data_IF_744738119839
#
_entry.id   IF_744738119839
#
_cell.length_a   1.000
_cell.length_b   1.000
_cell.length_c   1.000
_cell.angle_alpha   90.00
_cell.angle_beta   90.00
_cell.angle_gamma   90.00
#
_symmetry.space_group_name_H-M   'P 1'
#
loop_
_entity.id
_entity.type
_entity.pdbx_description
1 polymer ?
#
# COMPACT_ATOMS: atom_id res chain seq x y z
N UNK A 1 21.82 -8.52 -2.53
CA UNK A 1 20.64 -8.60 -1.50
C UNK A 1 20.11 -7.90 -1.00
N UNK A 2 18.62 -8.10 -0.41
CA UNK A 2 17.81 -7.40 0.55
C UNK A 2 17.57 -6.11 0.21
N UNK A 3 17.56 -5.84 -1.13
CA UNK A 3 16.96 -3.81 -1.20
C UNK A 3 15.47 -4.39 -2.07
N UNK A 4 14.32 -3.81 -1.54
CA UNK A 4 13.03 -3.85 -3.13
C UNK A 4 13.16 -2.95 -4.21
N UNK A 5 13.05 -3.34 -4.90
CA UNK A 5 12.54 -2.66 -6.36
C UNK A 5 11.72 -2.71 -6.47
N UNK A 6 11.65 -1.36 -7.23
CA UNK A 6 10.16 -0.95 -7.59
C UNK A 6 10.13 -0.10 -9.19
N UNK A 7 9.50 -0.55 -10.22
CA UNK A 7 9.82 -0.16 -11.49
C UNK A 7 8.69 0.51 -12.16
N UNK A 8 8.44 1.81 -12.35
CA UNK A 8 6.80 2.03 -12.56
C UNK A 8 7.11 1.50 -14.51
N UNK A 9 6.35 0.53 -14.61
CA UNK A 9 5.99 0.31 -16.26
C UNK A 9 5.02 0.99 -16.89
N UNK A 10 4.44 1.36 -17.99
CA UNK A 10 3.63 1.75 -18.60
C UNK A 10 1.74 1.34 -18.08
N UNK A 11 1.94 0.42 -17.73
CA UNK A 11 0.57 -0.35 -16.94
C UNK A 11 0.14 -0.41 -15.44
N UNK A 12 1.56 0.11 -14.74
CA UNK A 12 1.58 0.38 -13.24
C UNK A 12 2.97 -0.20 -12.97
N UNK A 13 2.82 -0.53 -11.62
CA UNK A 13 4.35 -0.73 -10.83
C UNK A 13 4.49 -2.39 -11.04
N UNK A 14 6.00 -2.63 -11.36
CA UNK A 14 6.72 -3.96 -11.20
C UNK A 14 7.32 -3.94 -10.10
N UNK A 15 7.07 -4.23 -8.91
CA UNK A 15 7.96 -4.64 -7.87
C UNK A 15 8.67 -6.39 -7.53
N UNK A 16 9.90 -5.70 -7.06
CA UNK A 16 10.48 -6.92 -6.55
C UNK A 16 10.60 -7.04 -5.29
N UNK A 17 10.02 -7.69 -4.39
CA UNK A 17 10.48 -8.49 -3.56
C UNK A 17 11.50 -9.29 -2.61
N UNK A 18 12.14 -8.40 -1.80
CA UNK A 18 13.28 -9.75 -1.51
C UNK A 18 12.74 -10.34 -0.75
N UNK A 19 13.00 -12.62 -0.99
CA UNK A 19 12.74 -13.02 0.27
C UNK A 19 14.21 -13.83 0.67
N UNK A 20 14.29 -14.77 1.83
CA UNK A 20 14.80 -15.48 2.19
C UNK A 20 15.83 -16.26 0.87
N UNK A 21 17.24 -16.26 1.03
CA UNK A 21 17.77 -16.67 -0.31
C UNK A 21 18.37 -16.12 -1.45
N UNK A 22 18.56 -16.77 -2.53
CA UNK A 22 18.44 -15.82 -3.99
C UNK A 22 17.25 -15.84 -4.40
N UNK A 23 16.18 -15.13 -3.71
CA UNK A 23 14.45 -15.86 -4.21
C UNK A 23 14.03 -14.09 -4.13
N UNK A 24 13.04 -14.25 -4.78
CA UNK A 24 12.30 -12.45 -4.62
C UNK A 24 11.20 -13.32 -5.32
N UNK A 25 9.77 -12.35 -4.43
CA UNK A 25 8.64 -12.56 -4.59
C UNK A 25 8.53 -11.19 -5.76
N UNK A 26 7.44 -11.42 -6.96
CA UNK A 26 7.31 -10.15 -7.98
C UNK A 26 5.63 -9.72 -7.48
N UNK A 27 5.62 -8.50 -7.71
CA UNK A 27 4.21 -8.09 -8.34
C UNK A 27 4.30 -7.53 -9.75
N UNK A 28 3.47 -7.90 -10.33
CA UNK A 28 3.63 -7.27 -11.48
C UNK A 28 2.39 -6.78 -12.00
N UNK A 29 2.28 -5.15 -11.85
CA UNK A 29 1.05 -4.44 -12.62
C UNK A 29 0.50 -4.53 -13.91
N UNK A 30 -0.80 -5.14 -14.90
CA UNK A 30 -0.64 -5.12 -15.92
C UNK A 30 -2.20 -4.79 -16.56
N UNK A 31 -2.62 -4.67 -17.67
CA UNK A 31 -4.19 -4.31 -17.96
C UNK A 31 -4.29 -5.90 -17.81
N UNK A 32 -5.83 -5.86 -17.94
CA UNK A 32 -6.53 -7.33 -17.79
C UNK A 32 -6.35 -8.10 -18.86
N UNK A 33 -6.06 -7.83 -19.74
CA UNK A 33 -5.78 -8.53 -21.23
C UNK A 33 -4.50 -8.96 -21.15
N UNK A 34 -3.71 -8.34 -21.08
CA UNK A 34 -2.13 -8.44 -20.92
C UNK A 34 -1.84 -9.54 -19.55
N UNK A 35 -2.55 -9.15 -18.40
CA UNK A 35 -2.41 -10.09 -17.27
C UNK A 35 -3.01 -11.54 -17.88
N UNK A 36 -4.26 -11.54 -18.14
CA UNK A 36 -4.64 -12.58 -18.85
C UNK A 36 -3.56 -13.71 -20.24
N UNK A 37 -3.23 -12.52 -20.68
CA UNK A 37 -1.86 -13.28 -21.68
C UNK A 37 -0.76 -13.87 -21.15
N UNK A 38 -0.33 -13.07 -20.16
CA UNK A 38 0.65 -13.28 -19.28
C UNK A 38 0.77 -14.94 -18.57
N UNK A 39 -0.66 -15.02 -17.90
CA UNK A 39 -0.68 -16.26 -17.02
C UNK A 39 -0.80 -17.50 -18.47
N UNK A 40 -1.03 -17.16 -19.47
CA UNK A 40 -1.50 -18.27 -20.07
C UNK A 40 -0.08 -18.56 -21.04
N UNK A 41 0.75 -18.04 -20.54
CA UNK A 41 2.02 -18.53 -21.58
C UNK A 41 2.81 -19.94 -20.89
N UNK A 42 3.51 -20.69 -21.43
CA UNK A 42 4.37 -21.42 -21.24
C UNK A 42 5.42 -21.01 -20.30
N UNK A 43 6.28 -21.73 -19.42
CA UNK A 43 7.18 -21.34 -19.25
C UNK A 43 8.59 -20.99 -19.76
N UNK A 44 8.65 -21.57 -20.93
CA UNK A 44 9.58 -21.05 -22.07
C UNK A 44 9.51 -18.73 -21.87
N UNK A 45 7.95 -18.74 -22.81
CA UNK A 45 7.44 -17.60 -23.29
C UNK A 45 7.31 -16.61 -22.03
N UNK A 46 7.14 -17.38 -20.63
CA UNK A 46 6.74 -16.31 -19.45
C UNK A 46 8.30 -16.47 -19.02
N UNK A 47 9.17 -16.82 -19.15
CA UNK A 47 10.70 -16.85 -18.93
C UNK A 47 11.18 -15.55 -19.60
N UNK A 48 10.75 -15.38 -21.21
CA UNK A 48 11.23 -14.59 -21.75
C UNK A 48 10.32 -12.88 -22.01
N UNK A 49 9.54 -13.29 -21.44
CA UNK A 49 8.71 -11.51 -20.65
C UNK A 49 9.32 -11.06 -19.06
N UNK A 50 9.16 -12.09 -18.40
CA UNK A 50 10.15 -11.65 -17.28
C UNK A 50 11.33 -11.23 -17.36
N UNK A 51 12.39 -11.54 -18.59
CA UNK A 51 13.47 -10.92 -18.79
C UNK A 51 13.75 -9.58 -19.17
N UNK A 52 12.49 -9.38 -20.38
CA UNK A 52 12.03 -8.12 -20.30
C UNK A 52 11.89 -7.11 -19.72
N UNK A 53 11.12 -7.49 -19.05
CA UNK A 53 10.92 -6.77 -17.75
C UNK A 53 11.87 -6.36 -16.52
N UNK A 54 12.31 -7.45 -16.00
CA UNK A 54 14.03 -7.38 -15.44
C UNK A 54 15.13 -6.44 -15.57
N UNK A 55 15.40 -6.81 -16.97
CA UNK A 55 17.20 -6.66 -17.63
C UNK A 55 17.79 -7.66 -16.83
N UNK A 56 19.00 -7.89 -17.48
CA UNK A 56 19.93 -8.90 -16.93
C UNK A 56 20.89 -8.56 -15.94
N UNK A 57 20.17 -7.34 -15.32
CA UNK A 57 21.07 -6.67 -14.24
C UNK A 57 21.03 -8.07 -12.84
N UNK A 58 20.33 -8.48 -12.51
CA UNK A 58 20.07 -9.63 -11.70
C UNK A 58 20.72 -10.89 -11.80
N UNK A 59 20.79 -10.83 -13.36
CA UNK A 59 21.82 -12.34 -13.80
C UNK A 59 20.58 -13.02 -14.18
N UNK A 60 20.85 -14.76 -14.48
CA UNK A 60 19.97 -15.51 -14.80
C UNK A 60 18.35 -15.74 -13.63
N UNK A 61 17.50 -15.37 -14.08
CA UNK A 61 16.29 -15.60 -13.53
C UNK A 61 15.60 -16.87 -14.04
N UNK A 62 15.10 -17.47 -12.67
CA UNK A 62 14.01 -18.55 -12.81
C UNK A 62 12.73 -18.58 -12.30
N UNK A 63 11.77 -18.90 -12.58
CA UNK A 63 10.38 -18.70 -12.57
C UNK A 63 10.31 -19.95 -11.19
N UNK A 64 10.15 -19.70 -10.09
CA UNK A 64 9.95 -21.44 -9.22
C UNK A 64 7.96 -21.64 -9.48
N UNK A 65 7.38 -20.41 -9.60
CA UNK A 65 5.85 -20.42 -9.78
C UNK A 65 5.26 -20.25 -10.87
N UNK A 66 4.14 -21.30 -10.88
CA UNK A 66 3.38 -20.26 -12.01
C UNK A 66 3.15 -18.54 -11.81
N UNK A 67 2.63 -18.07 -12.78
CA UNK A 67 1.88 -16.04 -12.68
C UNK A 67 0.34 -16.20 -12.02
N UNK A 68 -0.11 -15.56 -11.26
CA UNK A 68 -1.39 -15.57 -10.98
C UNK A 68 -1.88 -14.16 -11.06
N UNK A 69 -3.03 -13.60 -11.66
CA UNK A 69 -3.27 -13.07 -11.61
C UNK A 69 -4.50 -12.84 -10.89
N UNK A 70 -4.36 -11.32 -10.06
CA UNK A 70 -5.55 -11.22 -8.81
C UNK A 70 -6.31 -9.90 -10.10
N UNK A 71 -7.18 -9.23 -9.97
CA UNK A 71 -8.16 -7.90 -9.97
C UNK A 71 -7.87 -7.00 -9.32
N UNK A 72 -7.35 -5.91 -9.62
CA UNK A 72 -7.06 -4.74 -8.90
C UNK A 72 -8.17 -3.40 -9.18
N UNK A 73 -8.48 -3.09 -8.26
CA UNK A 73 -9.78 -2.29 -7.83
C UNK A 73 -8.92 -0.67 -6.82
N UNK A 74 -9.99 -0.06 -6.83
CA UNK A 74 -10.08 1.23 -5.81
C UNK A 74 -11.55 0.99 -5.59
N UNK A 75 -11.55 0.94 -4.08
CA UNK A 75 -12.46 0.86 -3.43
C UNK A 75 -12.56 1.82 -1.74
N UNK A 76 -13.73 2.67 -1.81
CA UNK A 76 -13.75 3.18 -0.32
C UNK A 76 -15.27 3.22 -0.06
N UNK A 77 -15.68 2.68 1.29
CA UNK A 77 -16.42 2.48 2.09
C UNK A 77 -17.41 4.15 1.90
N UNK A 78 -18.59 4.34 2.27
CA UNK A 78 -19.16 5.59 2.29
C UNK A 78 -18.86 5.67 3.65
N UNK A 79 -19.25 4.46 4.60
CA UNK A 79 -19.32 4.90 5.92
C UNK A 79 -18.41 3.30 6.69
N UNK A 80 -17.43 3.99 7.13
CA UNK A 80 -16.77 2.64 8.17
C UNK A 80 -17.33 1.92 9.06
N UNK A 81 -18.60 2.71 9.77
CA UNK A 81 -19.44 2.50 11.01
C UNK A 81 -20.80 2.28 10.03
N UNK A 82 -21.89 1.51 11.23
CA UNK A 82 -23.06 1.47 11.09
C UNK A 82 -23.33 0.70 12.69
N UNK A 83 -24.69 0.79 12.92
CA UNK A 83 -25.28 0.18 14.12
C UNK A 83 -24.24 -1.27 14.96
N UNK A 84 -23.97 -0.68 15.95
CA UNK A 84 -22.69 -1.59 16.60
C UNK A 84 -21.74 -2.59 15.48
N UNK A 85 -21.62 -1.58 14.56
CA UNK A 85 -20.62 -2.80 13.87
C UNK A 85 -19.52 -1.82 13.01
N UNK A 86 -18.10 -2.03 12.89
CA UNK A 86 -17.07 -1.07 12.27
C UNK A 86 -16.43 -1.96 10.94
N UNK A 87 -16.02 -1.27 9.93
CA UNK A 87 -15.28 -1.55 9.31
C UNK A 87 -13.68 -1.18 9.07
N UNK A 88 -13.14 -2.65 9.09
CA UNK A 88 -11.71 -2.68 8.83
C UNK A 88 -11.19 -2.87 7.97
N UNK A 89 -9.84 -2.97 7.52
CA UNK A 89 -9.13 -2.88 6.18
C UNK A 89 -9.69 -2.73 4.85
N UNK A 90 -9.87 -4.05 4.23
CA UNK A 90 -10.48 -4.12 2.93
C UNK A 90 -11.63 -4.44 3.07
N UNK A 91 -12.20 -4.21 3.96
CA UNK A 91 -13.74 -4.17 4.02
C UNK A 91 -14.08 -2.71 3.83
N UNK A 92 -13.00 -1.94 4.53
CA UNK A 92 -13.22 -0.40 4.27
C UNK A 92 -13.00 0.09 3.22
N UNK A 93 -12.07 -0.24 3.02
CA UNK A 93 -11.41 0.32 1.57
C UNK A 93 -10.51 -0.81 0.66
N UNK A 94 -9.91 -0.28 -0.75
CA UNK A 94 -9.08 -1.25 -1.20
C UNK A 94 -8.29 0.09 -2.15
N UNK A 95 -7.22 -0.01 -1.72
CA UNK A 95 -6.25 0.90 -2.47
C UNK A 95 -5.34 0.33 -3.07
N UNK A 96 -4.96 1.25 -4.44
CA UNK A 96 -3.75 0.80 -5.37
C UNK A 96 -3.16 0.28 -4.38
N UNK A 97 -2.15 -0.99 -4.89
CA UNK A 97 -1.07 -1.46 -4.60
C UNK A 97 0.48 -0.80 -4.07
N UNK A 98 -0.12 0.08 -4.70
CA UNK A 98 1.24 1.16 -4.74
C UNK A 98 2.34 1.58 -3.29
N UNK A 99 3.44 1.07 -3.39
CA UNK A 99 4.28 0.88 -2.28
C UNK A 99 3.74 -0.19 -0.88
N UNK A 100 2.47 -1.26 -1.30
CA UNK A 100 2.47 -1.96 -0.22
C UNK A 100 1.46 -1.21 1.25
N UNK A 101 0.71 -0.08 1.21
CA UNK A 101 0.42 0.73 2.25
C UNK A 101 -0.61 0.07 2.92
N UNK A 102 -2.02 -1.12 1.71
CA UNK A 102 -3.07 -1.42 1.93
C UNK A 102 -2.98 -2.05 3.78
N UNK A 103 -1.93 -2.70 3.82
CA UNK A 103 -1.87 -3.69 5.16
C UNK A 103 -1.41 -2.95 6.50
N UNK A 104 -0.49 -1.37 6.06
CA UNK A 104 -0.34 -0.98 6.99
C UNK A 104 -1.15 0.15 7.55
N UNK A 105 -2.06 0.50 6.34
CA UNK A 105 -3.54 1.37 7.20
C UNK A 105 -4.36 0.34 7.64
N UNK A 106 -4.63 -0.99 7.35
CA UNK A 106 -5.44 -1.64 8.08
C UNK A 106 -5.31 -1.93 9.50
N UNK A 107 -3.76 -2.00 9.44
CA UNK A 107 -3.04 -1.79 11.03
C UNK A 107 -3.12 -1.15 11.73
N UNK A 108 -3.16 0.49 11.51
CA UNK A 108 -4.03 1.62 12.02
C UNK A 108 -4.85 1.74 11.98
N UNK A 109 -5.73 0.80 11.65
CA UNK A 109 -7.44 1.19 11.71
C UNK A 109 -7.58 0.41 13.12
N UNK A 110 -6.99 -1.08 13.07
CA UNK A 110 -7.05 -2.00 14.08
C UNK A 110 -6.78 -1.69 15.20
N UNK A 111 -5.65 -0.88 15.49
CA UNK A 111 -4.75 0.29 16.41
C UNK A 111 -5.64 0.89 16.95
N UNK A 112 -6.81 1.98 15.92
CA UNK A 112 -7.72 3.02 16.52
C UNK A 112 -8.90 2.42 16.94
N UNK A 113 -9.41 1.38 15.99
CA UNK A 113 -10.43 0.74 16.87
C UNK A 113 -10.54 0.10 18.33
N UNK A 114 -9.67 -0.56 18.27
CA UNK A 114 -8.46 -1.30 19.59
C UNK A 114 -8.71 0.40 20.90
N UNK A 115 -8.31 1.15 20.35
CA UNK A 115 -8.06 2.26 21.17
C UNK A 115 -9.38 2.71 21.92
N UNK A 116 -10.29 2.98 20.59
CA UNK A 116 -11.29 3.55 21.20
C UNK A 116 -12.39 2.94 21.52
N UNK A 117 -12.12 1.53 21.81
CA UNK A 117 -13.35 0.36 22.29
C UNK A 117 -12.53 0.34 23.72
N UNK A 118 -11.42 0.36 24.16
CA UNK A 118 -10.57 0.12 25.32
C UNK A 118 -11.31 1.43 26.00
N UNK A 119 -10.75 2.95 25.85
CA UNK A 119 -11.37 3.78 26.10
C UNK A 119 -12.86 3.49 26.79
N UNK A 120 -13.45 3.45 25.96
CA UNK A 120 -14.80 3.46 25.93
C UNK A 120 -15.31 2.14 27.27
N UNK A 121 -14.74 1.57 27.25
CA UNK A 121 -14.84 0.19 28.40
C UNK A 121 -14.53 0.47 29.62
N UNK A 122 -12.95 1.19 29.88
CA UNK A 122 -12.24 1.25 31.10
C UNK A 122 -13.49 2.58 31.48
N UNK A 123 -14.10 3.41 30.82
CA UNK A 123 -15.05 4.34 31.60
C UNK A 123 -16.55 3.77 31.98
N UNK A 124 -16.68 2.71 31.80
CA UNK A 124 -17.92 1.51 31.38
C UNK A 124 -18.95 2.29 30.71
N UNK A 125 -18.65 2.92 29.56
CA UNK A 125 -19.64 2.73 28.11
C UNK A 125 -19.94 1.89 27.26
N UNK A 126 -20.56 2.14 27.14
CA UNK A 126 -21.04 0.73 25.20
C UNK A 126 -20.23 0.80 24.53
N UNK A 127 -19.31 -0.25 24.26
CA UNK A 127 -17.99 -0.13 22.72
C UNK A 127 -18.86 -0.14 21.83
N UNK A 128 -20.12 -0.11 21.73
CA UNK A 128 -20.76 -0.35 20.10
C UNK A 128 -21.46 1.00 19.78
N UNK A 129 -21.73 1.72 21.09
CA UNK A 129 -22.22 3.10 20.91
C UNK A 129 -21.83 3.90 19.87
N UNK A 130 -22.68 4.30 19.14
CA UNK A 130 -22.30 5.19 18.51
C UNK A 130 -21.42 6.13 18.47
N UNK A 131 -21.50 6.83 19.68
CA UNK A 131 -20.28 8.12 20.12
C UNK A 131 -18.82 7.68 19.35
N UNK A 132 -18.57 6.39 19.91
CA UNK A 132 -17.48 5.21 20.28
C UNK A 132 -16.81 5.02 18.53
N UNK A 133 -17.97 4.63 18.34
CA UNK A 133 -17.77 4.54 16.63
C UNK A 133 -17.16 5.27 15.94
N UNK A 134 -18.37 6.48 15.75
CA UNK A 134 -18.04 7.69 15.12
C UNK A 134 -16.81 8.35 15.24
N UNK A 135 -15.98 8.24 16.61
CA UNK A 135 -14.80 8.63 16.97
C UNK A 135 -13.81 7.87 16.23
N UNK A 136 -13.95 6.62 16.07
CA UNK A 136 -12.98 5.69 15.34
C UNK A 136 -13.29 5.98 13.84
N UNK A 137 -14.38 6.32 13.21
CA UNK A 137 -14.59 6.70 11.69
C UNK A 137 -13.97 8.18 11.69
N UNK A 138 -13.97 9.17 11.90
CA UNK A 138 -13.76 10.52 12.30
C UNK A 138 -12.06 10.71 11.88
N UNK A 139 -11.50 9.46 12.62
CA UNK A 139 -9.95 9.77 12.69
C UNK A 139 -9.79 9.16 11.48
N UNK A 140 -9.90 7.55 10.95
CA UNK A 140 -9.46 6.96 10.06
C UNK A 140 -9.95 7.30 8.69
N UNK A 141 -11.12 7.75 8.90
CA UNK A 141 -11.57 8.42 7.07
C UNK A 141 -10.98 8.89 6.15
N UNK A 142 -10.19 10.42 7.00
CA UNK A 142 -9.37 11.15 6.67
C UNK A 142 -8.19 10.43 6.65
N UNK A 143 -7.22 9.45 7.20
CA UNK A 143 -5.79 9.36 6.74
C UNK A 143 -6.57 8.33 5.35
N UNK A 144 -7.36 7.89 5.34
CA UNK A 144 -7.66 6.65 4.13
C UNK A 144 -7.84 7.36 2.97
N UNK A 145 -8.91 8.63 3.22
CA UNK A 145 -8.90 9.50 1.72
C UNK A 145 -7.85 10.17 1.88
N UNK A 146 -6.38 10.53 2.21
CA UNK A 146 -5.74 11.42 1.94
C UNK A 146 -4.38 9.89 1.43
N UNK A 147 -4.71 9.06 1.87
CA UNK A 147 -3.62 8.03 1.03
C UNK A 147 -4.06 7.49 -0.10
N UNK A 148 -5.60 7.63 -0.12
CA UNK A 148 -6.09 6.93 -1.62
C UNK A 148 -6.12 8.01 -2.54
N UNK A 149 -6.43 9.50 -2.56
CA UNK A 149 -5.80 10.17 -2.71
C UNK A 149 -4.54 10.63 -3.61
N UNK A 150 -3.60 10.40 -2.41
CA UNK A 150 -2.06 10.21 -2.68
C UNK A 150 -1.30 9.03 -3.35
N UNK A 151 -1.84 8.24 -3.46
CA UNK A 151 -1.31 6.61 -3.97
C UNK A 151 -2.13 7.04 -5.65
N UNK A 152 -3.78 7.50 -5.62
CA UNK A 152 -4.06 7.48 -7.15
C UNK A 152 -3.58 8.58 -7.86
N UNK A 153 -3.02 9.82 -7.15
CA UNK A 153 -2.35 10.87 -7.89
C UNK A 153 -0.73 10.28 -8.04
N UNK A 154 -0.42 10.06 -7.22
CA UNK A 154 0.98 9.29 -7.70
C UNK A 154 1.38 8.22 -8.79
N UNK A 155 0.01 7.33 -8.70
CA UNK A 155 0.03 6.54 -10.20
C UNK A 155 -0.30 7.27 -11.21
N UNK A 156 -1.26 8.47 -11.66
CA UNK A 156 -1.54 9.30 -12.67
C UNK A 156 -0.32 9.50 -13.82
N UNK A 157 0.11 10.01 -12.11
CA UNK A 157 1.63 10.84 -12.31
C UNK A 157 2.55 10.13 -13.16
N UNK A 158 3.12 8.72 -12.73
CA UNK A 158 4.20 7.72 -12.96
C UNK A 158 3.59 6.88 -13.90
N UNK A 159 2.16 6.92 -14.25
CA UNK A 159 1.85 5.93 -15.43
C UNK A 159 1.28 6.93 -16.56
N UNK A 160 1.39 8.66 -16.32
CA UNK A 160 1.25 8.74 -17.74
C UNK A 160 2.03 9.09 -18.59
N UNK A 161 2.13 8.94 -20.30
CA UNK A 161 3.28 8.73 -20.94
C UNK A 161 3.05 10.02 -21.56
N UNK A 162 2.92 11.26 -21.01
CA UNK A 162 3.00 12.81 -21.41
C UNK A 162 4.46 13.39 -21.26
N UNK A 163 4.88 13.84 -22.27
CA UNK A 163 5.59 14.67 -21.87
C UNK A 163 6.26 15.54 -20.87
N UNK A 164 5.16 16.10 -20.89
CA UNK A 164 4.99 17.41 -19.97
C UNK A 164 5.02 17.21 -18.38
N UNK A 165 4.11 15.92 -17.82
CA UNK A 165 3.89 15.16 -16.45
C UNK A 165 5.23 14.51 -16.55
N UNK A 166 6.36 13.75 -17.38
CA UNK A 166 7.29 13.67 -17.00
C UNK A 166 7.89 14.39 -16.99
N UNK A 167 8.44 15.81 -17.65
CA UNK A 167 9.24 16.82 -17.20
C UNK A 167 8.85 17.09 -15.98
N UNK A 168 7.93 17.56 -14.90
CA UNK A 168 7.26 17.98 -13.49
C UNK A 168 7.58 16.73 -13.03
N UNK A 169 6.91 15.58 -13.03
CA UNK A 169 7.41 14.88 -12.14
C UNK A 169 9.09 14.66 -11.87
N UNK A 170 9.94 14.90 -13.19
CA UNK A 170 11.78 14.82 -13.21
C UNK A 170 12.25 16.12 -12.40
N UNK A 171 11.49 16.91 -12.69
CA UNK A 171 11.72 18.30 -11.38
C UNK A 171 11.35 17.98 -9.86
N UNK A 172 10.16 17.66 -9.68
CA UNK A 172 9.47 17.17 -8.49
C UNK A 172 10.55 16.26 -7.65
N UNK A 173 10.90 15.33 -8.10
CA UNK A 173 11.71 14.50 -7.51
C UNK A 173 12.95 14.90 -7.29
N UNK A 174 13.67 15.56 -8.24
CA UNK A 174 15.17 16.51 -8.52
C UNK A 174 14.85 17.30 -7.07
N UNK A 175 13.76 17.87 -6.83
CA UNK A 175 13.58 19.30 -5.77
C UNK A 175 13.69 18.26 -4.46
N UNK A 176 12.75 17.25 -4.09
CA UNK A 176 12.23 16.44 -3.73
C UNK A 176 13.93 15.63 -2.70
N UNK A 177 14.77 15.40 -3.41
CA UNK A 177 16.03 14.94 -3.63
C UNK A 177 17.16 15.55 -2.63
N UNK A 178 16.90 16.82 -3.01
CA UNK A 178 17.62 18.13 -2.76
C UNK A 178 17.46 18.79 -1.31
N UNK A 179 16.17 18.17 -0.91
CA UNK A 179 15.30 18.28 0.38
C UNK A 179 15.62 17.46 1.64
N UNK A 180 16.43 17.31 2.05
CA UNK A 180 16.66 16.00 3.51
C UNK A 180 15.06 15.98 4.26
N UNK A 181 14.65 16.91 4.90
CA UNK A 181 13.70 17.37 5.50
C UNK A 181 12.83 16.22 5.05
N UNK A 182 12.31 16.71 4.00
CA UNK A 182 11.01 16.37 3.50
C UNK A 182 10.73 14.97 2.89
N UNK A 183 12.43 14.54 2.24
CA UNK A 183 12.76 13.39 2.00
C UNK A 183 12.44 12.18 2.91
N UNK A 184 12.81 12.34 4.21
CA UNK A 184 12.73 12.09 5.45
C UNK A 184 11.44 11.65 5.80
N UNK A 185 10.53 12.62 5.76
CA UNK A 185 9.23 12.68 6.36
C UNK A 185 8.29 12.11 5.17
N UNK A 186 8.37 11.32 3.77
CA UNK A 186 8.00 10.64 2.68
C UNK A 186 8.52 9.65 3.30
N UNK A 187 9.77 9.23 3.49
CA UNK A 187 10.27 7.80 3.84
C UNK A 187 9.18 7.23 4.95
N UNK A 188 8.93 8.34 6.09
CA UNK A 188 8.90 8.17 7.18
C UNK A 188 7.09 7.86 7.07
N UNK A 189 6.63 8.20 6.26
CA UNK A 189 5.33 8.25 5.72
C UNK A 189 4.86 6.64 5.22
N UNK A 190 5.90 6.42 3.86
CA UNK A 190 5.52 5.58 3.21
C UNK A 190 6.07 4.01 4.17
N UNK A 191 6.88 4.37 5.25
CA UNK A 191 7.49 3.04 6.09
C UNK A 191 5.58 2.81 7.51
N UNK A 192 5.37 4.04 7.19
CA UNK A 192 3.83 3.75 8.15
C UNK A 192 4.21 4.12 9.50
N UNK A 193 5.56 4.95 9.39
CA UNK A 193 6.32 5.34 10.84
C UNK A 193 5.33 6.85 11.13
N UNK A 194 4.34 7.46 10.20
CA UNK A 194 4.00 8.96 10.11
C UNK A 194 2.58 8.73 10.52
N UNK A 195 2.21 9.39 11.42
CA UNK A 195 0.79 9.33 12.34
C UNK A 195 1.06 8.90 13.53
N UNK A 196 0.18 9.65 14.45
CA UNK A 196 -0.06 9.42 15.83
C UNK A 196 -0.72 8.14 16.04
N UNK A 197 0.15 7.34 15.49
CA UNK A 197 -0.32 5.52 16.20
C UNK A 197 -0.11 6.18 17.71
N UNK A 198 -0.37 7.06 18.56
CA UNK A 198 -0.75 6.99 19.79
C UNK A 198 -0.86 5.32 20.25
N UNK A 199 -0.45 4.15 19.63
CA UNK A 199 0.03 3.18 21.00
C UNK A 199 0.82 4.00 22.29
N UNK A 200 0.13 5.31 22.68
CA UNK A 200 0.78 5.30 24.24
C UNK A 200 0.96 3.73 24.84
N UNK A 201 2.01 3.51 24.75
CA UNK A 201 2.51 2.40 25.36
C UNK A 201 2.37 3.24 27.43
N UNK A 202 1.05 2.52 27.65
CA UNK A 202 1.06 2.54 29.12
C UNK A 202 1.55 2.17 29.92
N UNK A 203 3.02 2.53 30.45
CA UNK A 203 3.94 2.41 31.59
C UNK A 203 3.41 1.73 32.53
N UNK A 204 3.38 0.34 32.83
CA UNK A 204 3.02 -0.44 33.98
C UNK A 204 1.43 -0.66 33.84
N UNK A 205 1.33 -2.08 34.10
CA UNK A 205 0.46 -3.17 34.57
C UNK A 205 1.44 -3.40 35.69
N UNK A 206 0.88 -3.03 36.68
CA UNK A 206 1.38 -3.43 38.26
C UNK A 206 1.15 -5.12 38.21
N UNK A 207 2.38 -6.08 38.50
CA UNK A 207 1.46 -7.75 39.15
C UNK A 207 1.01 -7.66 40.02
#
# INVERSE_FOLDING_TARGET
GGRAGEHFLPAGPFAILPLVGERASLVWTETRAEAARIVALDDADFHGELEKCFGLHLGDLRAETKARAFPLGYFVARSFITDRLALVGDAAHVIHPIAGQGLNLGLKEVAALAEVIVDAARLGLDPGASDVLERYQRWRRFDTMAMGVTTNGLNLLFSNKSSLLRSVRDIGLGLVERMPPLKNALIRQAAGMSGEAACRATPGLPG
#
